data_IF_516223780540
#
_entry.id   IF_516223780540
#
_cell.length_a   1.000
_cell.length_b   1.000
_cell.length_c   1.000
_cell.angle_alpha   90.00
_cell.angle_beta   90.00
_cell.angle_gamma   90.00
#
_symmetry.space_group_name_H-M   'P 1'
#
loop_
_entity.id
_entity.type
_entity.pdbx_description
1 polymer ?
#
# COMPACT_ATOMS: atom_id res chain seq x y z
N UNK A 1 -0.47 -13.10 -15.93
CA UNK A 1 -0.09 -12.04 -16.29
C UNK A 1 0.69 -11.41 -14.66
N UNK A 2 1.77 -10.15 -14.96
CA UNK A 2 2.37 -9.88 -13.76
C UNK A 2 1.62 -8.77 -13.37
N UNK A 3 0.71 -8.82 -12.33
CA UNK A 3 -0.16 -8.04 -11.43
C UNK A 3 0.52 -7.50 -10.14
N UNK A 4 0.38 -6.00 -10.24
CA UNK A 4 1.52 -5.25 -9.17
C UNK A 4 0.35 -4.58 -8.22
N UNK A 5 0.36 -4.86 -7.14
CA UNK A 5 -0.14 -3.92 -5.73
C UNK A 5 0.70 -2.83 -5.73
N UNK A 6 1.06 -1.61 -6.11
CA UNK A 6 2.25 -0.74 -5.64
C UNK A 6 1.49 -0.20 -4.50
N UNK A 7 2.49 0.61 -3.62
CA UNK A 7 2.13 1.39 -2.57
C UNK A 7 3.20 1.51 -1.28
N UNK A 8 2.67 2.74 -0.81
CA UNK A 8 4.08 2.81 0.04
C UNK A 8 4.22 2.01 1.47
N UNK A 9 3.05 1.62 1.93
CA UNK A 9 2.67 0.55 2.89
C UNK A 9 3.81 1.31 4.47
N UNK A 10 3.34 2.28 4.92
CA UNK A 10 3.99 3.29 5.81
C UNK A 10 2.78 3.35 7.08
N UNK A 11 2.76 2.68 7.86
CA UNK A 11 2.33 1.29 7.95
C UNK A 11 1.36 0.38 6.66
N UNK A 12 1.52 -0.96 6.40
CA UNK A 12 0.65 -1.53 5.43
C UNK A 12 -0.71 -2.04 6.89
N UNK A 13 -2.29 -2.26 6.19
CA UNK A 13 -3.12 -2.25 7.30
C UNK A 13 -4.17 -3.01 6.78
N UNK A 14 -5.35 -3.48 7.39
CA UNK A 14 -6.51 -3.96 7.05
C UNK A 14 -7.56 -3.66 5.52
N UNK A 15 -7.09 -2.22 5.60
CA UNK A 15 -7.91 -1.57 4.56
C UNK A 15 -7.26 -1.95 2.85
N UNK A 16 -5.73 -2.23 2.92
CA UNK A 16 -4.99 -2.46 2.04
C UNK A 16 -5.22 -4.18 1.80
N UNK A 17 -5.29 -4.96 3.12
CA UNK A 17 -5.40 -6.40 2.60
C UNK A 17 -7.00 -6.79 2.32
N UNK A 18 -7.76 -5.72 2.24
CA UNK A 18 -9.30 -5.94 1.81
C UNK A 18 -8.72 -5.21 0.07
N UNK A 19 -8.36 -4.27 -0.51
CA UNK A 19 -8.25 -4.60 -1.41
C UNK A 19 -7.56 -5.30 -2.13
N UNK A 20 -6.43 -6.18 -1.86
CA UNK A 20 -5.68 -7.20 -2.33
C UNK A 20 -6.61 -8.89 -2.37
N UNK A 21 -7.29 -8.92 -1.50
CA UNK A 21 -8.14 -9.72 -1.78
C UNK A 21 -8.89 -9.67 -2.41
N UNK A 22 -9.62 -8.17 -2.56
CA UNK A 22 -10.69 -8.47 -3.90
C UNK A 22 -10.23 -8.44 -5.16
N UNK A 23 -8.47 -8.24 -5.30
CA UNK A 23 -7.45 -8.04 -6.68
C UNK A 23 -7.56 -9.81 -7.01
N UNK A 24 -7.14 -10.15 -5.92
CA UNK A 24 -6.94 -11.71 -6.15
C UNK A 24 -7.86 -12.45 -6.28
N UNK A 25 -9.02 -12.50 -5.74
CA UNK A 25 -10.76 -13.11 -6.37
C UNK A 25 -11.07 -12.08 -7.88
N UNK A 26 -10.82 -11.26 -8.62
CA UNK A 26 -10.82 -10.63 -9.56
C UNK A 26 -9.92 -11.24 -10.80
N UNK A 27 -8.77 -11.28 -10.62
CA UNK A 27 -7.56 -11.80 -11.25
C UNK A 27 -7.52 -13.43 -11.77
N UNK A 28 -7.98 -13.81 -10.75
CA UNK A 28 -7.09 -15.25 -10.42
C UNK A 28 -6.08 -15.63 -10.70
N UNK A 29 -5.11 -15.25 -10.54
CA UNK A 29 -3.72 -15.10 -10.45
C UNK A 29 -2.81 -14.35 -9.31
N UNK A 30 -1.29 -14.71 -9.26
CA UNK A 30 -0.64 -14.24 -7.91
C UNK A 30 -0.45 -12.88 -8.35
N UNK A 31 -0.21 -11.88 -7.40
CA UNK A 31 -0.13 -10.38 -7.19
C UNK A 31 0.75 -10.64 -6.08
N UNK A 32 1.73 -9.63 -6.73
CA UNK A 32 2.70 -9.22 -5.75
C UNK A 32 2.59 -7.39 -4.87
N UNK A 33 3.00 -7.92 -3.93
CA UNK A 33 2.61 -6.15 -3.31
C UNK A 33 3.88 -6.05 -3.18
N UNK A 34 4.23 -4.72 -3.49
CA UNK A 34 5.35 -4.00 -3.85
C UNK A 34 5.53 -2.60 -3.03
N UNK A 35 6.19 -2.55 -2.05
CA UNK A 35 6.46 -1.19 -1.36
C UNK A 35 7.18 -0.47 -1.90
N UNK A 36 7.01 0.77 -2.86
CA UNK A 36 7.27 1.68 -3.56
C UNK A 36 7.67 2.39 -2.57
N UNK A 37 9.54 3.16 -2.61
CA UNK A 37 9.93 3.75 -1.72
C UNK A 37 10.62 5.10 -2.87
N UNK A 38 9.65 5.93 -3.00
CA UNK A 38 10.87 7.31 -3.84
C UNK A 38 11.45 8.00 -2.41
N UNK A 39 12.62 8.51 -3.03
CA UNK A 39 13.67 9.64 -2.20
C UNK A 39 12.92 10.37 -2.20
N UNK A 40 12.01 11.31 -3.23
CA UNK A 40 11.84 12.71 -2.51
C UNK A 40 10.79 13.06 -1.48
N UNK A 41 10.29 11.63 -0.91
CA UNK A 41 9.23 11.15 0.22
C UNK A 41 10.07 11.00 1.41
N UNK A 42 10.57 11.85 2.23
CA UNK A 42 11.32 11.72 2.96
C UNK A 42 10.89 11.37 4.59
N UNK A 43 9.20 11.22 4.39
CA UNK A 43 8.71 11.41 5.78
C UNK A 43 7.73 10.12 5.79
N UNK A 44 8.83 8.67 5.24
CA UNK A 44 8.45 7.83 6.22
C UNK A 44 8.65 7.19 7.91
N UNK A 45 7.71 6.74 8.14
CA UNK A 45 8.19 6.81 9.46
C UNK A 45 8.65 5.63 9.61
N UNK A 46 8.57 4.61 9.21
CA UNK A 46 9.01 2.90 8.90
C UNK A 46 10.46 2.74 7.56
N UNK A 47 11.42 2.04 8.36
CA UNK A 47 12.26 2.52 7.44
C UNK A 47 11.70 1.28 6.34
N UNK A 48 13.01 0.21 5.25
CA UNK A 48 12.20 -0.02 4.41
C UNK A 48 11.94 -1.70 5.31
N UNK A 49 12.85 -2.33 5.71
CA UNK A 49 12.62 -3.62 6.39
C UNK A 49 11.45 -3.55 7.65
N UNK A 50 11.64 -2.42 7.78
CA UNK A 50 9.77 -2.48 9.07
C UNK A 50 8.51 -2.42 8.23
N UNK A 51 8.76 -1.83 7.01
CA UNK A 51 7.40 -1.53 6.63
C UNK A 51 7.38 -3.16 5.40
N UNK A 52 8.84 -4.09 5.00
CA UNK A 52 8.19 -5.35 5.22
C UNK A 52 7.98 -6.19 5.95
N UNK A 53 8.44 -5.90 7.40
CA UNK A 53 7.68 -6.97 8.28
C UNK A 53 6.27 -6.79 8.53
N UNK A 54 6.24 -5.18 8.83
CA UNK A 54 4.41 -5.06 8.49
C UNK A 54 3.89 -5.57 7.45
N UNK A 55 4.19 -5.15 6.28
CA UNK A 55 3.30 -5.94 5.24
C UNK A 55 3.30 -7.25 5.24
N UNK A 56 4.66 -7.85 5.54
CA UNK A 56 4.44 -9.59 5.63
C UNK A 56 3.24 -9.83 6.83
N UNK A 57 3.14 -9.25 7.60
CA UNK A 57 2.16 -9.73 8.84
C UNK A 57 0.61 -9.22 8.24
N UNK A 58 0.42 -8.56 7.67
CA UNK A 58 -0.77 -8.65 7.42
C UNK A 58 -1.45 -9.22 5.97
N UNK A 59 -0.20 -9.33 5.07
CA UNK A 59 -0.63 -9.97 3.61
C UNK A 59 -0.01 -11.88 3.85
N UNK A 60 0.61 -11.99 4.81
CA UNK A 60 1.29 -13.21 5.33
C UNK A 60 1.83 -14.16 4.05
N UNK A 61 1.20 -15.46 3.59
CA UNK A 61 2.08 -16.05 2.99
C UNK A 61 1.97 -15.50 1.40
N UNK A 62 1.71 -14.12 0.93
CA UNK A 62 2.13 -13.72 -0.23
C UNK A 62 3.42 -13.00 -0.11
N UNK A 63 3.43 -12.92 -1.74
CA UNK A 63 4.96 -12.18 -2.38
C UNK A 63 4.37 -10.46 -1.96
N UNK A 64 5.14 -10.13 -0.80
CA UNK A 64 6.04 -8.73 -0.83
C UNK A 64 7.64 -8.64 -0.94
N UNK A 65 7.58 -7.05 -2.12
CA UNK A 65 9.09 -7.03 -2.19
C UNK A 65 8.75 -5.64 -2.24
N UNK A 66 10.53 -4.97 -2.07
CA UNK A 66 10.06 -3.62 -1.68
C UNK A 66 11.46 -2.85 -2.83
N UNK A 67 10.94 -1.65 -3.60
CA UNK A 67 11.42 -1.30 -4.60
C UNK A 67 11.97 0.46 -4.04
N UNK A 68 12.82 1.04 -3.95
CA UNK A 68 13.28 2.05 -3.64
C UNK A 68 14.32 2.87 -5.00
N UNK A 69 13.49 4.11 -5.06
CA UNK A 69 14.53 5.57 -6.46
C UNK A 69 13.21 5.12 -7.08
N UNK A 70 13.37 6.34 -8.14
CA UNK A 70 12.06 7.09 -9.14
C UNK A 70 12.55 5.50 -10.20
N UNK A 71 13.39 5.47 -10.75
CA UNK A 71 14.05 4.75 -11.67
C UNK A 71 13.29 3.10 -11.60
N UNK A 72 14.09 2.82 -10.21
CA UNK A 72 14.18 1.30 -10.47
C UNK A 72 11.92 1.02 -10.21
N UNK A 73 11.38 2.05 -9.70
CA UNK A 73 10.16 2.37 -9.35
C UNK A 73 9.39 2.14 -10.92
N UNK A 74 10.11 2.79 -11.50
CA UNK A 74 9.31 3.03 -13.21
C UNK A 74 10.03 1.55 -14.17
N UNK A 75 11.06 1.65 -13.88
CA UNK A 75 11.88 0.11 -14.20
C UNK A 75 10.06 -0.85 -13.67
N UNK A 76 10.28 -1.17 -12.89
CA UNK A 76 9.42 -1.95 -11.95
C UNK A 76 7.91 -1.93 -12.84
N UNK A 77 7.22 -0.58 -13.22
CA UNK A 77 5.85 -0.29 -13.83
C UNK A 77 5.59 -0.82 -14.97
N UNK A 78 6.55 -0.49 -15.51
CA UNK A 78 7.08 -0.69 -17.36
C UNK A 78 6.85 -1.98 -17.32
N UNK A 79 7.75 -2.93 -16.43
CA UNK A 79 7.44 -4.35 -16.67
C UNK A 79 6.44 -5.29 -16.20
N UNK A 80 5.11 -4.78 -15.80
CA UNK A 80 3.72 -5.15 -14.93
C UNK A 80 2.84 -5.47 -16.03
N UNK A 81 1.85 -6.08 -16.17
CA UNK A 81 0.97 -6.03 -17.28
C UNK A 81 -0.34 -5.56 -16.71
N UNK A 82 -0.39 -5.35 -15.75
CA UNK A 82 -1.89 -4.23 -14.70
C UNK A 82 -1.43 -4.27 -12.92
N UNK A 83 -2.07 -3.46 -12.80
CA UNK A 83 -1.74 -2.37 -10.91
C UNK A 83 -3.22 -2.58 -10.60
N UNK A 84 -2.98 -2.63 -8.89
CA UNK A 84 -3.71 -2.53 -8.06
C UNK A 84 -3.75 -1.74 -7.48
N UNK A 85 -4.89 -0.92 -7.40
CA UNK A 85 -5.44 0.37 -6.48
C UNK A 85 -6.22 0.06 -5.30
N UNK A 86 -6.31 0.30 -4.23
CA UNK A 86 -7.51 0.45 -3.32
C UNK A 86 -8.15 2.24 -3.99
N UNK A 87 -9.45 2.64 -3.43
CA UNK A 87 -9.60 3.72 -3.42
C UNK A 87 -11.37 3.78 -2.51
N UNK A 88 -11.21 5.41 -1.94
CA UNK A 88 -12.26 5.40 -0.98
C UNK A 88 -13.14 6.43 -1.28
N UNK A 89 -12.56 7.47 -2.40
CA UNK A 89 -13.13 8.50 -3.29
C UNK A 89 -12.62 8.58 -4.23
N UNK A 90 -12.97 10.23 -4.71
CA UNK A 90 -12.43 10.28 -6.58
C UNK A 90 -11.27 11.03 -6.10
N UNK A 91 -10.28 11.56 -5.19
CA UNK A 91 -9.01 11.65 -4.93
C UNK A 91 -7.84 10.83 -4.86
N UNK A 92 -8.31 9.33 -4.27
CA UNK A 92 -7.47 8.45 -4.62
C UNK A 92 -7.24 8.00 -5.79
N UNK A 93 -8.04 7.99 -6.86
CA UNK A 93 -7.79 7.44 -8.38
C UNK A 93 -7.24 9.06 -8.58
N UNK A 94 -7.32 9.98 -8.36
CA UNK A 94 -6.62 11.35 -9.10
C UNK A 94 -5.04 11.20 -8.69
N UNK A 95 -5.00 10.30 -7.80
CA UNK A 95 -3.72 10.22 -6.81
C UNK A 95 -2.84 9.06 -7.86
N UNK A 96 -3.51 8.06 -8.21
CA UNK A 96 -3.22 7.71 -9.19
C UNK A 96 -2.52 7.96 -10.17
N UNK A 97 -3.11 8.57 -11.02
CA UNK A 97 -3.10 9.80 -12.18
C UNK A 97 -1.83 10.27 -12.57
N UNK A 98 -1.69 11.17 -11.08
CA UNK A 98 -0.46 11.86 -10.47
C UNK A 98 0.59 11.00 -10.19
N UNK A 99 0.23 10.21 -9.89
CA UNK A 99 2.14 9.27 -9.41
C UNK A 99 1.90 8.56 -11.35
N UNK A 100 1.50 7.94 -12.11
CA UNK A 100 1.65 8.17 -13.09
C UNK A 100 2.42 8.68 -14.02
N UNK A 101 1.79 10.12 -13.73
CA UNK A 101 2.52 11.16 -14.54
C UNK A 101 4.29 11.48 -13.61
N UNK A 102 3.89 11.17 -12.34
CA UNK A 102 5.35 11.70 -11.80
C UNK A 102 6.69 10.46 -12.39
N UNK A 103 6.01 8.95 -12.58
CA UNK A 103 7.17 8.14 -12.99
C UNK A 103 7.11 8.10 -14.29
N UNK A 104 6.63 8.89 -15.35
CA UNK A 104 6.54 9.31 -16.89
C UNK A 104 5.99 7.96 -17.34
N UNK A 105 4.87 7.50 -17.28
CA UNK A 105 4.08 5.86 -17.51
C UNK A 105 2.68 6.75 -17.47
N UNK A 106 2.79 7.65 -17.65
CA UNK A 106 0.92 7.94 -17.96
C UNK A 106 -0.08 7.27 -19.18
N UNK A 107 0.97 6.73 -20.23
CA UNK A 107 0.17 5.97 -20.85
C UNK A 107 -0.67 4.45 -20.42
N UNK A 108 0.25 4.33 -19.11
CA UNK A 108 0.24 3.30 -18.65
C UNK A 108 -1.84 3.14 -17.33
N UNK A 109 -1.62 4.28 -17.59
CA UNK A 109 -3.01 4.98 -16.29
C UNK A 109 -4.59 3.58 -16.55
N UNK A 110 -4.59 3.34 -17.70
CA UNK A 110 -5.82 2.44 -18.42
C UNK A 110 -5.03 1.03 -17.35
N UNK A 111 -4.31 0.45 -17.20
CA UNK A 111 -3.44 -0.83 -16.84
C UNK A 111 -3.98 -0.69 -15.11
N UNK A 112 -4.63 0.27 -14.79
CA UNK A 112 -5.08 0.36 -13.18
C UNK A 112 -6.63 -0.45 -12.73
N UNK A 113 -6.67 -0.99 -12.19
CA UNK A 113 -7.79 -1.71 -12.07
C UNK A 113 -8.05 -1.01 -10.34
N UNK A 114 -9.15 -0.57 -10.40
CA UNK A 114 -9.33 0.33 -9.01
C UNK A 114 -10.59 -0.43 -8.06
N UNK A 115 -10.19 -1.03 -7.11
CA UNK A 115 -11.27 -1.86 -6.29
C UNK A 115 -11.28 -0.70 -4.77
N UNK A 116 -12.73 -0.62 -4.63
CA UNK A 116 -13.68 0.08 -3.84
C UNK A 116 -13.08 -0.51 -2.74
N UNK A 117 -12.53 0.20 -1.30
CA UNK A 117 -12.54 -0.60 0.18
C UNK A 117 -13.61 -0.55 0.32
N UNK A 118 -14.32 -1.78 1.80
CA UNK A 118 -14.93 -1.58 2.01
C UNK A 118 -15.26 -1.08 2.85
N UNK A 119 -16.40 -0.18 3.68
CA UNK A 119 -16.97 0.92 4.73
C UNK A 119 -16.48 0.29 5.80
N UNK A 120 -15.77 -0.82 6.14
CA UNK A 120 -16.01 -0.62 7.47
C UNK A 120 -13.82 -0.83 7.48
N UNK A 121 -13.32 -0.49 6.39
CA UNK A 121 -11.91 -0.25 6.74
C UNK A 121 -12.13 1.64 5.74
N UNK A 122 -12.94 2.05 5.71
CA UNK A 122 -12.62 3.08 4.61
C UNK A 122 -12.13 3.87 5.59
N UNK A 123 -12.09 4.62 6.86
CA UNK A 123 -11.07 5.36 7.64
C UNK A 123 -9.55 4.78 7.91
N UNK A 124 -9.82 3.94 7.67
CA UNK A 124 -8.10 2.77 7.63
C UNK A 124 -7.11 3.55 6.37
N UNK A 125 -6.59 4.42 7.18
CA UNK A 125 -5.22 5.47 6.10
C UNK A 125 -4.08 5.18 6.96
N UNK A 126 -2.62 5.28 6.61
CA UNK A 126 -1.83 5.11 7.54
C UNK A 126 -1.65 6.15 7.94
N UNK A 127 -1.84 7.06 7.59
CA UNK A 127 -1.92 9.07 7.96
C UNK A 127 -3.49 9.01 9.47
N UNK A 128 -4.27 8.05 9.20
CA UNK A 128 -5.21 8.77 10.20
C UNK A 128 -4.90 7.44 11.35
N UNK A 129 -4.10 5.98 10.95
CA UNK A 129 -3.55 5.32 12.11
C UNK A 129 -2.97 5.83 12.55
N UNK A 130 -1.77 7.06 12.10
CA UNK A 130 -0.33 7.07 13.04
C UNK A 130 -0.92 8.22 14.29
N UNK A 131 -2.13 8.89 13.37
CA UNK A 131 -2.84 10.07 13.94
C UNK A 131 -3.49 9.88 15.20
N UNK A 132 -3.98 8.85 15.00
CA UNK A 132 -5.03 8.05 16.53
C UNK A 132 -4.02 7.10 17.31
N UNK A 133 -2.80 7.10 17.52
CA UNK A 133 -1.93 5.65 17.75
C UNK A 133 -2.09 5.63 19.66
N UNK A 134 -2.77 7.06 20.01
CA UNK A 134 -2.58 7.34 21.62
C UNK A 134 -3.82 7.56 21.92
N UNK A 135 -4.92 8.19 20.82
CA UNK A 135 -6.39 8.63 21.37
C UNK A 135 -7.72 7.52 20.78
N UNK A 136 -6.90 6.50 20.32
CA UNK A 136 -7.53 4.80 19.81
C UNK A 136 -7.29 3.75 19.38
N UNK A 137 -6.44 3.51 20.75
CA UNK A 137 -5.30 2.01 20.60
C UNK A 137 -5.90 0.73 19.99
N UNK A 138 -7.01 0.69 20.27
CA UNK A 138 -7.92 -0.47 19.37
C UNK A 138 -7.93 -0.04 18.13
N UNK A 139 -8.55 0.85 18.11
CA UNK A 139 -8.98 1.18 16.19
C UNK A 139 -7.27 0.86 14.82
N UNK A 140 -6.20 1.73 16.38
CA UNK A 140 -4.67 0.74 15.36
C UNK A 140 -4.39 -0.53 15.39
N UNK A 141 -4.67 -1.13 16.45
CA UNK A 141 -4.24 -2.26 16.61
C UNK A 141 -4.85 -3.32 15.91
N UNK A 142 -6.23 -2.75 15.39
CA UNK A 142 -7.58 -3.78 14.01
C UNK A 142 -7.26 -3.08 13.40
N UNK A 143 -6.35 -2.17 12.99
CA UNK A 143 -6.02 -1.96 11.32
C UNK A 143 -4.75 -2.14 11.17
N UNK A 144 -3.56 -2.54 12.14
CA UNK A 144 -2.32 -2.98 12.03
C UNK A 144 -2.21 -4.53 12.60
N UNK A 145 -3.02 -4.90 13.35
CA UNK A 145 -2.16 -5.96 14.18
C UNK A 145 -1.33 -6.04 14.95
N UNK A 146 -1.33 -7.15 16.30
CA UNK A 146 -0.11 -6.65 16.98
C UNK A 146 1.39 -5.94 17.23
N UNK A 147 1.90 -6.72 16.49
CA UNK A 147 3.03 -6.65 15.37
C UNK A 147 3.55 -4.78 15.23
N UNK A 148 2.42 -4.95 14.52
CA UNK A 148 2.42 -3.31 13.87
C UNK A 148 1.90 -1.95 14.71
N UNK A 149 0.94 -2.60 15.99
CA UNK A 149 0.85 -1.74 16.79
C UNK A 149 2.15 -1.20 17.85
N UNK A 150 2.91 -2.68 18.09
CA UNK A 150 3.91 -2.53 19.06
C UNK A 150 5.09 -1.56 18.04
N UNK A 151 5.41 -2.28 17.11
CA UNK A 151 6.02 -1.35 16.22
C UNK A 151 5.78 0.18 16.23
N UNK A 152 4.36 0.72 15.59
CA UNK A 152 3.89 2.06 16.42
C UNK A 152 4.60 2.83 17.58
N UNK A 153 4.02 1.69 18.37
CA UNK A 153 4.27 2.47 19.60
C UNK A 153 5.74 2.87 20.15
N UNK A 154 6.86 1.89 19.35
CA UNK A 154 8.26 1.70 19.77
C UNK A 154 8.60 3.31 18.73
N UNK A 155 8.02 3.30 17.44
CA UNK A 155 8.58 4.84 16.90
C UNK A 155 8.16 6.16 16.85
N UNK A 156 6.67 6.26 17.13
CA UNK A 156 5.76 7.32 17.64
C UNK A 156 5.50 7.54 18.94
N UNK A 157 5.23 6.62 19.92
CA UNK A 157 5.12 6.79 21.26
C UNK A 157 6.09 6.70 22.15
#
# INVERSE_FOLDING_TARGET
>A
MRILYLGSFDPAHMGHLNTFRKAEKHFCEPIEVCICINDLKETGVFTIEERLTIARSIFKDRKVSAYQGKDTIRELILSADGFVRGYNNEEDKLYAVGLSKFYDVADLVDKVTFFKIDEEYSTMSSTNIKAKLHSDPEYVKNAVGELGYEMLMEKLG
#
